data_IF_362526685564
#
_entry.id   IF_362526685564
#
_cell.length_a   1.000
_cell.length_b   1.000
_cell.length_c   1.000
_cell.angle_alpha   90.00
_cell.angle_beta   90.00
_cell.angle_gamma   90.00
#
_symmetry.space_group_name_H-M   'P 1'
#
loop_
_entity.id
_entity.type
_entity.pdbx_description
1 polymer ?
#
# COMPACT_ATOMS: atom_id res chain seq x y z
N UNK A 1 1.91 -23.31 19.19
CA UNK A 1 1.57 -23.02 18.09
C UNK A 1 2.36 -23.89 16.53
N UNK A 2 2.49 -24.64 16.09
CA UNK A 2 3.59 -25.13 15.10
C UNK A 2 3.71 -24.00 13.94
N UNK A 3 4.65 -24.07 13.25
CA UNK A 3 4.82 -23.35 12.18
C UNK A 3 4.02 -23.07 11.14
N UNK A 4 3.80 -24.71 10.61
CA UNK A 4 2.39 -24.91 10.24
C UNK A 4 1.27 -24.11 10.10
N UNK A 5 0.34 -24.14 11.48
CA UNK A 5 -0.29 -23.49 11.56
C UNK A 5 -0.66 -21.68 11.13
N UNK A 6 0.53 -21.17 11.59
CA UNK A 6 0.64 -19.65 11.28
C UNK A 6 1.49 -19.10 10.00
N UNK A 7 1.87 -20.42 8.29
CA UNK A 7 2.17 -20.12 7.76
C UNK A 7 0.54 -20.74 6.89
N UNK A 8 -0.14 -21.62 7.46
CA UNK A 8 -1.72 -21.68 6.90
C UNK A 8 -2.65 -20.13 6.74
N UNK A 9 -2.18 -19.59 8.35
CA UNK A 9 -3.25 -18.42 8.47
C UNK A 9 -3.00 -17.09 7.52
N UNK A 10 -1.37 -17.24 7.42
CA UNK A 10 -0.69 -16.20 6.63
C UNK A 10 -1.29 -16.43 4.65
N UNK A 11 -1.25 -17.64 4.56
CA UNK A 11 -2.09 -17.97 3.05
C UNK A 11 -3.71 -17.88 3.04
N UNK A 12 -3.86 -18.05 4.39
CA UNK A 12 -6.23 -18.13 3.82
C UNK A 12 -5.99 -16.60 4.12
N UNK A 13 -5.23 -15.46 4.52
CA UNK A 13 -4.87 -13.93 4.73
C UNK A 13 -5.39 -13.30 3.44
N UNK A 14 -4.18 -13.82 2.14
CA UNK A 14 -4.18 -13.47 1.01
C UNK A 14 -5.03 -14.12 0.20
N UNK A 15 -5.98 -15.58 0.58
CA UNK A 15 -6.98 -15.85 -0.47
C UNK A 15 -8.42 -15.52 0.03
N UNK A 16 -8.67 -14.75 0.95
CA UNK A 16 -9.57 -14.08 1.86
C UNK A 16 -9.65 -12.63 0.97
N UNK A 17 -8.21 -11.84 0.97
CA UNK A 17 -8.51 -10.32 0.45
C UNK A 17 -8.58 -10.50 -0.88
N UNK A 18 -7.69 -11.43 -1.31
CA UNK A 18 -7.98 -11.22 -3.09
C UNK A 18 -9.11 -11.88 -3.58
N UNK A 19 -10.39 -12.53 -2.76
CA UNK A 19 -11.20 -12.92 -3.51
C UNK A 19 -12.25 -11.72 -3.10
N UNK A 20 -12.89 -11.97 -4.72
CA UNK A 20 -13.86 -10.78 -5.25
C UNK A 20 -15.03 -10.57 -4.69
N UNK A 21 -15.91 -11.77 -3.73
CA UNK A 21 -16.40 -12.08 -2.98
C UNK A 21 -16.26 -11.66 -1.17
N UNK A 22 -15.12 -10.81 -1.10
CA UNK A 22 -14.88 -10.36 0.44
C UNK A 22 -15.37 -9.26 -0.06
N UNK A 23 -16.77 -8.84 0.78
CA UNK A 23 -17.41 -7.65 0.84
C UNK A 23 -16.49 -6.29 0.65
N UNK A 24 -16.94 -5.53 -0.45
CA UNK A 24 -16.35 -4.09 -0.49
C UNK A 24 -16.78 -3.94 1.17
N UNK A 25 -15.30 -2.79 1.82
CA UNK A 25 -15.43 -2.40 3.47
C UNK A 25 -16.98 -2.22 3.31
N UNK A 26 -17.32 -3.20 4.78
CA UNK A 26 -18.53 -2.68 4.82
C UNK A 26 -18.89 -1.41 5.57
N UNK A 27 -17.66 -0.61 5.78
CA UNK A 27 -17.60 0.61 6.70
C UNK A 27 -16.65 1.51 5.75
N UNK A 28 -17.60 2.71 5.41
CA UNK A 28 -17.09 3.67 4.51
C UNK A 28 -16.04 4.27 5.28
N UNK A 29 -14.82 4.61 4.40
CA UNK A 29 -13.46 5.27 4.78
C UNK A 29 -13.71 6.82 5.50
N UNK A 30 -14.49 7.10 5.45
CA UNK A 30 -15.62 9.01 5.51
C UNK A 30 -15.08 9.84 4.82
N UNK A 31 -14.50 9.43 3.41
CA UNK A 31 -14.07 10.78 2.42
C UNK A 31 -15.36 11.19 1.83
N UNK A 32 -16.24 10.57 2.48
CA UNK A 32 -17.06 11.30 1.76
C UNK A 32 -17.74 12.69 2.10
N UNK A 33 -16.92 12.93 3.50
CA UNK A 33 -17.35 13.98 4.32
C UNK A 33 -16.00 15.17 4.40
N UNK A 34 -15.28 14.79 2.70
CA UNK A 34 -14.06 15.45 2.92
C UNK A 34 -14.54 16.25 1.41
N UNK A 35 -14.23 17.75 1.66
CA UNK A 35 -14.60 18.47 0.37
C UNK A 35 -13.55 19.64 0.31
N UNK A 36 -12.51 19.53 -1.05
CA UNK A 36 -12.22 20.51 -1.20
C UNK A 36 -12.77 21.60 -2.12
N UNK A 37 -12.03 22.97 -1.74
CA UNK A 37 -12.92 23.87 -2.50
C UNK A 37 -12.05 23.74 -4.13
N UNK A 38 -12.93 23.95 -5.46
CA UNK A 38 -12.38 23.68 -5.94
C UNK A 38 -11.65 25.73 -6.83
N UNK A 39 -10.66 25.39 -7.49
CA UNK A 39 -9.89 26.89 -7.59
C UNK A 39 -10.12 26.22 -9.45
N UNK A 40 -10.71 27.05 -9.62
CA UNK A 40 -11.27 27.30 -11.23
C UNK A 40 -10.49 27.87 -11.97
N UNK A 41 -9.38 28.88 -11.83
CA UNK A 41 -8.45 29.25 -12.06
C UNK A 41 -7.05 29.64 -11.18
N UNK A 42 -6.04 28.24 -11.34
CA UNK A 42 -5.20 28.58 -10.71
C UNK A 42 -4.21 29.19 -11.53
N UNK A 43 -3.56 30.20 -10.79
CA UNK A 43 -2.04 30.98 -10.86
C UNK A 43 -1.13 30.22 -10.84
N UNK A 44 -1.23 28.69 -10.74
CA UNK A 44 -0.13 27.98 -11.47
C UNK A 44 -0.11 26.48 -12.21
N UNK A 45 1.27 26.67 -12.62
CA UNK A 45 1.75 25.41 -13.78
C UNK A 45 1.58 24.12 -13.45
N UNK A 46 1.35 23.61 -13.90
CA UNK A 46 1.14 21.58 -13.29
C UNK A 46 2.10 20.88 -13.58
N UNK A 47 3.39 21.66 -14.53
CA UNK A 47 4.17 21.18 -14.56
C UNK A 47 5.10 21.09 -13.42
N UNK A 48 4.71 22.54 -12.43
CA UNK A 48 5.61 23.26 -11.19
C UNK A 48 4.93 22.46 -10.44
N UNK A 49 3.88 21.36 -9.98
CA UNK A 49 3.76 20.44 -8.35
C UNK A 49 4.73 19.27 -8.26
N UNK A 50 5.31 20.11 -7.54
CA UNK A 50 6.72 18.89 -6.65
C UNK A 50 5.33 17.97 -5.92
N UNK A 51 5.33 16.47 -6.31
CA UNK A 51 5.12 15.41 -4.51
C UNK A 51 6.01 15.05 -4.18
N UNK A 52 7.06 15.15 -4.37
CA UNK A 52 8.19 14.44 -3.27
C UNK A 52 7.92 15.16 -1.98
N UNK A 53 8.26 14.44 -0.90
CA UNK A 53 7.86 14.09 0.10
C UNK A 53 9.03 13.24 1.27
N UNK A 54 9.06 13.86 2.42
CA UNK A 54 10.15 13.30 3.34
C UNK A 54 9.85 12.52 4.19
N UNK A 55 10.21 10.93 3.99
CA UNK A 55 9.69 10.16 5.32
C UNK A 55 10.88 9.43 6.02
N UNK A 56 11.16 9.54 7.06
CA UNK A 56 12.35 9.20 7.87
C UNK A 56 13.61 9.42 7.32
N UNK A 57 13.82 11.26 7.37
CA UNK A 57 15.17 11.56 6.43
C UNK A 57 15.20 10.95 4.78
N UNK A 58 14.42 10.06 4.25
CA UNK A 58 14.50 9.87 3.00
C UNK A 58 13.61 10.86 1.81
N UNK A 59 14.34 11.03 0.95
CA UNK A 59 13.35 11.70 -0.03
C UNK A 59 11.97 10.79 -0.70
N UNK A 60 10.88 10.91 -0.86
CA UNK A 60 9.92 10.04 -1.74
C UNK A 60 9.66 10.68 -2.88
N UNK A 61 9.36 10.31 -3.94
CA UNK A 61 9.31 10.63 -5.23
C UNK A 61 7.33 11.44 -5.08
N UNK A 62 6.39 10.82 -4.01
CA UNK A 62 5.04 10.75 -3.50
C UNK A 62 4.72 10.49 -2.58
N UNK A 63 3.69 11.80 -1.93
CA UNK A 63 3.93 11.59 -0.41
C UNK A 63 2.26 10.20 -0.07
N UNK A 64 3.25 9.13 -0.84
CA UNK A 64 2.56 7.86 -1.21
C UNK A 64 3.40 6.67 -0.53
N UNK A 65 2.75 5.47 0.06
CA UNK A 65 3.18 3.94 0.46
C UNK A 65 2.71 3.14 0.49
N UNK A 66 3.55 1.85 -0.19
CA UNK A 66 2.79 0.67 -0.17
C UNK A 66 2.32 0.09 1.26
N UNK A 67 1.72 0.37 1.91
CA UNK A 67 1.14 -0.49 3.46
C UNK A 67 1.69 -2.19 3.71
N UNK A 68 2.13 -2.29 5.10
CA UNK A 68 2.22 -3.56 5.32
C UNK A 68 0.98 -4.59 4.95
N UNK A 69 1.22 -5.72 4.06
CA UNK A 69 0.56 -7.00 3.61
C UNK A 69 0.85 -8.50 4.32
N UNK A 70 1.76 -8.99 3.25
CA UNK A 70 2.70 -9.86 3.26
C UNK A 70 4.53 -10.40 3.76
N UNK A 71 4.56 -11.85 3.99
CA UNK A 71 5.75 -11.92 3.82
C UNK A 71 6.30 -13.32 4.75
N UNK A 72 7.07 -14.14 4.49
CA UNK A 72 7.84 -15.26 4.98
C UNK A 72 6.64 -16.62 4.65
N UNK A 73 6.28 -16.90 3.45
CA UNK A 73 5.74 -18.00 2.41
C UNK A 73 6.54 -17.84 0.92
N UNK A 74 6.42 -18.79 0.20
CA UNK A 74 6.70 -18.21 -1.34
C UNK A 74 6.13 -17.85 -2.08
N UNK A 75 4.47 -17.79 -1.90
CA UNK A 75 3.54 -16.87 -2.51
C UNK A 75 3.55 -15.51 -2.15
N UNK A 76 3.85 -15.19 -0.52
CA UNK A 76 4.38 -13.76 -0.51
C UNK A 76 5.77 -13.45 -0.69
N UNK A 77 6.29 -13.60 -1.12
CA UNK A 77 7.57 -13.26 -1.98
C UNK A 77 7.56 -13.12 -3.13
N UNK A 78 6.45 -13.86 -4.29
CA UNK A 78 6.27 -12.95 -5.40
C UNK A 78 6.36 -12.17 -5.63
N UNK A 79 4.64 -11.55 -4.49
CA UNK A 79 3.90 -10.55 -4.42
C UNK A 79 4.99 -9.72 -3.82
N UNK A 80 5.66 -9.55 -2.61
CA UNK A 80 6.46 -8.09 -2.96
C UNK A 80 7.40 -8.41 -3.42
N UNK A 81 8.08 -8.92 -4.21
CA UNK A 81 8.87 -8.92 -5.10
C UNK A 81 8.28 -7.68 -6.22
N UNK A 82 7.20 -7.72 -6.82
CA UNK A 82 6.17 -6.84 -7.85
C UNK A 82 6.17 -5.68 -7.31
N UNK A 83 6.07 -5.65 -6.33
CA UNK A 83 5.36 -4.67 -5.13
C UNK A 83 6.68 -3.68 -4.83
N UNK A 84 7.75 -4.43 -4.50
CA UNK A 84 8.90 -3.39 -4.56
C UNK A 84 9.30 -3.05 -6.02
N UNK A 85 9.30 -3.75 -6.83
CA UNK A 85 9.87 -3.77 -8.03
C UNK A 85 8.82 -2.24 -8.72
N UNK A 86 7.35 -2.17 -8.49
CA UNK A 86 6.70 -1.05 -8.77
C UNK A 86 6.97 0.50 -7.47
N UNK A 87 7.33 -0.30 -6.78
CA UNK A 87 8.02 1.06 -5.78
C UNK A 87 8.70 1.08 -6.17
N UNK A 88 10.07 1.05 -6.43
CA UNK A 88 10.99 1.25 -6.52
C UNK A 88 11.19 2.23 -8.23
N UNK A 89 10.43 1.85 -9.21
CA UNK A 89 9.87 2.51 -10.77
C UNK A 89 9.28 3.67 -10.23
N UNK A 90 8.37 3.61 -9.00
CA UNK A 90 7.34 5.03 -8.52
C UNK A 90 8.09 6.07 -7.53
N UNK A 91 9.26 5.75 -6.99
CA UNK A 91 10.23 6.47 -5.93
C UNK A 91 9.35 6.64 -4.76
N UNK A 92 8.20 5.23 -4.52
CA UNK A 92 8.03 5.63 -2.80
C UNK A 92 8.33 5.08 -2.21
N UNK A 93 7.80 4.72 -1.00
CA UNK A 93 7.79 3.67 0.36
C UNK A 93 7.27 2.56 0.38
N UNK A 94 7.66 1.29 0.46
CA UNK A 94 7.09 0.39 0.61
C UNK A 94 7.29 -0.53 2.34
N UNK A 95 6.53 -1.16 2.62
CA UNK A 95 6.54 -1.68 4.37
C UNK A 95 6.26 -3.56 3.65
N UNK A 96 6.65 -4.00 4.31
CA UNK A 96 6.72 -5.23 4.58
C UNK A 96 5.69 -5.98 5.67
N UNK A 97 4.95 -6.98 5.71
CA UNK A 97 4.40 -8.11 6.33
C UNK A 97 4.71 -8.22 7.36
N UNK A 98 4.24 -8.69 8.14
CA UNK A 98 4.69 -9.46 9.61
C UNK A 98 5.63 -10.91 9.59
N UNK A 99 7.47 -10.55 10.31
CA UNK A 99 8.14 -10.51 9.71
C UNK A 99 7.98 -12.19 10.77
N UNK A 100 7.08 -12.50 11.42
CA UNK A 100 6.94 -13.49 12.45
C UNK A 100 7.15 -14.74 11.59
N UNK A 101 7.66 -15.77 11.58
CA UNK A 101 7.66 -17.20 10.93
C UNK A 101 7.69 -17.75 12.23
#
# INVERSE_FOLDING_TARGET
>A
MSDSALSRRKNDHLDIVLHRRTAPATVAAGWEYIRFEHCALPELDLTQIDLRASLLGKTMRAPLLISSMTGGMPRAEAINRHLSEAAQALGIAMCVGSQRV
#
